data_IF_368690201188
#
_entry.id   IF_368690201188
#
_cell.length_a   1.000
_cell.length_b   1.000
_cell.length_c   1.000
_cell.angle_alpha   90.00
_cell.angle_beta   90.00
_cell.angle_gamma   90.00
#
_symmetry.space_group_name_H-M   'P 1'
#
loop_
_entity.id
_entity.type
_entity.pdbx_description
1 polymer ?
#
# COMPACT_ATOMS: atom_id res chain seq x y z
N UNK A 1 4.09 -30.71 -2.43
CA UNK A 1 2.99 -30.06 -1.38
C UNK A 1 3.58 -29.06 -0.33
N UNK A 2 3.41 -27.80 -0.92
CA UNK A 2 3.93 -27.02 0.07
C UNK A 2 2.96 -26.90 0.77
N UNK A 3 3.28 -26.96 2.22
CA UNK A 3 2.78 -26.69 3.65
C UNK A 3 2.21 -25.30 3.74
N UNK A 4 0.96 -24.68 3.26
CA UNK A 4 0.58 -23.12 3.46
C UNK A 4 0.00 -23.57 5.21
N UNK A 5 1.45 -22.78 5.74
CA UNK A 5 0.91 -22.62 7.01
C UNK A 5 -0.20 -21.36 6.87
N UNK A 6 -1.44 -22.15 8.11
CA UNK A 6 -2.53 -21.71 8.26
C UNK A 6 -2.29 -19.83 8.47
N UNK A 7 -2.24 -18.82 7.80
CA UNK A 7 -2.01 -17.14 8.26
C UNK A 7 -3.05 -17.51 9.45
N UNK A 8 -2.63 -16.32 10.17
CA UNK A 8 -3.63 -16.33 11.71
C UNK A 8 -4.37 -15.69 11.52
N UNK A 9 -5.39 -15.82 12.42
CA UNK A 9 -7.12 -14.96 11.42
C UNK A 9 -7.34 -14.53 12.69
N UNK A 10 -6.36 -13.02 13.08
CA UNK A 10 -6.20 -12.18 14.53
C UNK A 10 -7.99 -11.55 14.49
N UNK A 11 -8.25 -11.33 13.65
CA UNK A 11 -9.43 -10.59 13.65
C UNK A 11 -10.83 -11.72 13.52
N UNK A 12 -10.72 -12.78 13.98
CA UNK A 12 -11.66 -13.80 14.13
C UNK A 12 -13.01 -13.20 14.98
N UNK A 13 -14.30 -13.46 14.66
CA UNK A 13 -15.20 -13.12 15.61
C UNK A 13 -15.57 -11.22 15.68
N UNK A 14 -14.17 -10.43 14.97
CA UNK A 14 -14.93 -9.49 15.12
C UNK A 14 -15.63 -8.61 13.48
N UNK A 15 -16.19 -7.45 13.70
CA UNK A 15 -16.70 -7.18 12.70
C UNK A 15 -16.74 -5.69 12.22
N UNK A 16 -16.61 -5.79 10.79
CA UNK A 16 -15.66 -4.23 10.33
C UNK A 16 -16.61 -3.76 9.08
N UNK A 17 -17.22 -3.01 9.33
CA UNK A 17 -18.09 -2.03 8.59
C UNK A 17 -17.55 -1.03 8.22
N UNK A 18 -17.83 -1.08 6.83
CA UNK A 18 -17.11 0.05 5.88
C UNK A 18 -17.91 1.20 4.98
N UNK A 19 -17.81 2.58 5.03
CA UNK A 19 -18.43 3.16 3.73
C UNK A 19 -17.44 3.71 3.24
N UNK A 20 -15.82 3.14 3.24
CA UNK A 20 -15.16 3.62 2.24
C UNK A 20 -15.20 3.38 1.09
N UNK A 21 -15.13 4.52 -0.21
CA UNK A 21 -15.12 3.78 -1.96
C UNK A 21 -13.59 4.18 -2.32
N UNK A 22 -13.54 4.02 -3.65
CA UNK A 22 -12.44 4.01 -4.41
C UNK A 22 -11.30 2.66 -4.07
N UNK A 23 -10.17 2.79 -3.61
CA UNK A 23 -9.12 1.77 -3.59
C UNK A 23 -8.57 1.64 -2.04
N UNK A 24 -8.03 2.85 -1.36
CA UNK A 24 -7.89 2.15 0.09
C UNK A 24 -8.18 2.01 1.05
N UNK A 25 -9.81 2.19 1.43
CA UNK A 25 -10.70 1.85 2.02
C UNK A 25 -11.06 -0.07 1.98
N UNK A 26 -11.44 0.18 0.89
CA UNK A 26 -11.63 -1.41 -0.10
C UNK A 26 -10.72 -2.31 0.43
N UNK A 27 -9.66 -1.97 -0.04
CA UNK A 27 -8.25 -3.15 0.28
C UNK A 27 -7.86 -3.38 1.24
N UNK A 28 -7.70 -2.40 2.50
CA UNK A 28 -8.19 -2.07 3.58
C UNK A 28 -9.27 -3.31 4.75
N UNK A 29 -10.18 -3.22 4.12
CA UNK A 29 -11.46 -4.28 4.02
C UNK A 29 -10.84 -5.55 3.68
N UNK A 30 -10.65 -5.93 2.60
CA UNK A 30 -10.22 -6.94 2.33
C UNK A 30 -8.71 -7.54 2.77
N UNK A 31 -8.15 -7.01 3.34
CA UNK A 31 -7.11 -7.28 4.65
C UNK A 31 -8.16 -7.92 5.58
N UNK A 32 -8.87 -7.10 6.23
CA UNK A 32 -9.38 -7.37 7.24
C UNK A 32 -10.22 -8.83 7.47
N UNK A 33 -10.83 -8.55 6.39
CA UNK A 33 -11.32 -10.16 5.83
C UNK A 33 -10.70 -11.36 5.41
N UNK A 34 -9.29 -11.01 4.89
CA UNK A 34 -8.29 -12.10 5.15
C UNK A 34 -7.45 -12.55 6.64
N UNK A 35 -8.05 -11.61 7.43
CA UNK A 35 -7.40 -11.91 8.78
C UNK A 35 -8.58 -12.55 9.72
N UNK A 36 -9.56 -12.91 8.84
CA UNK A 36 -10.62 -13.26 9.58
C UNK A 36 -11.98 -12.62 10.05
N UNK A 37 -12.06 -10.77 10.28
CA UNK A 37 -13.23 -10.09 10.52
C UNK A 37 -14.10 -10.52 9.14
N UNK A 38 -15.43 -10.59 9.56
CA UNK A 38 -16.81 -10.55 9.23
C UNK A 38 -16.68 -9.05 8.78
N UNK A 39 -16.71 -8.63 7.11
CA UNK A 39 -16.46 -7.44 6.75
C UNK A 39 -17.88 -7.17 6.15
N UNK A 40 -18.25 -6.36 6.32
CA UNK A 40 -19.46 -5.55 5.17
C UNK A 40 -18.91 -4.23 4.46
N UNK A 41 -19.64 -3.94 3.30
CA UNK A 41 -19.34 -3.00 3.18
C UNK A 41 -20.55 -2.44 2.64
N UNK A 42 -20.99 -0.53 2.45
CA UNK A 42 -21.91 -0.30 2.67
C UNK A 42 -21.82 0.92 1.73
N UNK A 43 -22.55 0.63 0.60
CA UNK A 43 -22.55 1.90 -0.16
C UNK A 43 -23.61 2.18 -1.01
N UNK A 44 -23.55 3.50 -1.62
CA UNK A 44 -24.56 3.92 -2.44
C UNK A 44 -25.77 3.02 -3.24
N UNK A 45 -26.90 2.87 -3.84
CA UNK A 45 -27.16 2.17 -4.81
C UNK A 45 -26.56 2.41 -5.85
N UNK A 46 -26.02 1.36 -7.21
CA UNK A 46 -25.77 2.02 -8.43
C UNK A 46 -26.66 2.91 -9.37
N UNK A 47 -26.07 3.45 -10.38
CA UNK A 47 -26.91 4.19 -10.96
C UNK A 47 -27.44 3.19 -12.21
N UNK A 48 -28.90 3.60 -12.63
CA UNK A 48 -28.74 2.68 -14.28
C UNK A 48 -28.04 2.30 -15.21
N UNK A 49 -28.05 0.72 -14.85
CA UNK A 49 -26.84 0.13 -16.07
C UNK A 49 -25.49 0.00 -15.29
N UNK A 50 -24.95 0.22 -13.61
CA UNK A 50 -24.03 -0.11 -13.27
C UNK A 50 -24.25 -1.12 -12.07
N UNK A 51 -23.16 -2.02 -11.66
CA UNK A 51 -23.09 -2.96 -11.33
C UNK A 51 -22.56 -2.60 -9.41
N UNK A 52 -22.14 -0.87 -9.53
CA UNK A 52 -21.84 -0.55 -8.16
C UNK A 52 -22.12 1.16 -8.24
N UNK A 53 -22.01 1.18 -6.98
CA UNK A 53 -21.62 3.08 -7.05
C UNK A 53 -20.19 3.41 -6.90
N UNK A 54 -19.13 2.67 -6.22
CA UNK A 54 -18.34 2.50 -6.26
C UNK A 54 -17.91 2.91 -7.74
N UNK A 55 -16.60 4.29 -7.57
CA UNK A 55 -15.48 4.40 -8.69
C UNK A 55 -15.08 3.84 -9.60
N UNK A 56 -14.21 2.32 -8.18
CA UNK A 56 -13.79 1.67 -8.92
C UNK A 56 -14.24 0.14 -9.95
N UNK A 57 -15.59 0.28 -9.08
CA UNK A 57 -16.89 -1.17 -9.77
C UNK A 57 -16.99 0.14 -11.57
N UNK A 58 -16.56 1.01 -11.48
CA UNK A 58 -17.18 2.17 -12.40
C UNK A 58 -15.27 1.57 -13.61
N UNK A 59 -14.37 2.15 -12.95
CA UNK A 59 -12.71 2.18 -13.53
C UNK A 59 -12.37 0.54 -14.26
N UNK A 60 -12.81 0.05 -12.71
CA UNK A 60 -12.39 -1.83 -13.59
C UNK A 60 -13.28 -2.93 -12.55
N UNK A 61 -14.57 -3.36 -13.11
CA UNK A 61 -15.06 -3.91 -12.46
C UNK A 61 -14.79 -5.29 -11.56
N UNK A 62 -13.80 -5.80 -12.37
CA UNK A 62 -12.52 -7.10 -12.28
C UNK A 62 -11.98 -6.56 -10.73
N UNK A 63 -11.43 -5.59 -10.67
CA UNK A 63 -10.54 -5.03 -9.28
C UNK A 63 -11.50 -5.17 -8.32
N UNK A 64 -13.01 -4.48 -8.87
CA UNK A 64 -13.72 -4.11 -7.90
C UNK A 64 -14.31 -5.62 -7.27
N UNK A 65 -14.45 -6.57 -7.84
CA UNK A 65 -14.48 -7.93 -7.34
C UNK A 65 -13.98 -8.40 -6.29
N UNK A 66 -12.59 -8.14 -6.72
CA UNK A 66 -11.12 -8.58 -6.06
C UNK A 66 -10.99 -7.94 -5.03
N UNK A 67 -11.12 -6.87 -4.43
CA UNK A 67 -11.44 -6.10 -3.66
C UNK A 67 -12.74 -6.51 -2.63
N UNK A 68 -13.76 -7.03 -3.34
CA UNK A 68 -14.61 -7.47 -2.33
C UNK A 68 -14.90 -9.02 -2.21
N UNK A 69 -13.83 -9.88 -2.07
CA UNK A 69 -13.68 -11.30 -2.16
C UNK A 69 -14.05 -11.51 -0.47
N UNK A 70 -15.31 -12.57 -0.20
CA UNK A 70 -14.91 -12.21 1.15
C UNK A 70 -15.68 -11.05 1.57
N UNK A 71 -16.55 -10.03 1.05
CA UNK A 71 -17.07 -9.05 1.95
C UNK A 71 -18.01 -9.28 1.24
N UNK A 72 -19.39 -8.72 2.32
CA UNK A 72 -20.72 -8.44 2.32
C UNK A 72 -21.44 -7.06 1.48
N UNK A 73 -21.23 -7.08 0.11
CA UNK A 73 -21.60 -5.61 0.03
C UNK A 73 -23.33 -5.12 0.17
N UNK A 74 -23.98 -3.96 0.86
CA UNK A 74 -25.24 -3.45 1.01
C UNK A 74 -25.21 -2.32 0.62
N UNK A 75 -26.75 -2.03 -0.17
CA UNK A 75 -26.78 -0.94 -0.74
C UNK A 75 -27.60 -0.07 -0.22
N UNK A 76 -27.54 1.21 0.44
CA UNK A 76 -28.34 1.98 1.09
C UNK A 76 -28.26 4.05 0.79
N UNK A 77 -29.24 4.60 0.58
CA UNK A 77 -29.10 5.87 0.04
C UNK A 77 -29.12 6.70 1.31
N UNK A 78 -28.14 6.71 2.00
CA UNK A 78 -27.79 7.36 3.56
C UNK A 78 -28.25 9.07 3.89
N UNK A 79 -28.82 9.60 2.85
CA UNK A 79 -29.64 10.75 3.12
C UNK A 79 -31.46 10.45 3.02
N UNK A 80 -31.48 8.84 3.06
CA UNK A 80 -32.91 8.83 3.52
C UNK A 80 -33.24 8.27 4.87
N UNK A 81 -34.22 8.02 5.73
CA UNK A 81 -34.41 7.48 6.54
C UNK A 81 -34.14 6.08 6.51
N UNK A 82 -34.62 5.39 5.78
CA UNK A 82 -34.89 3.90 5.49
C UNK A 82 -33.27 3.46 5.04
N UNK A 83 -32.40 4.50 4.75
CA UNK A 83 -30.54 4.60 4.33
C UNK A 83 -30.09 4.68 5.38
N UNK A 84 -30.20 5.73 6.32
CA UNK A 84 -30.14 5.65 8.01
C UNK A 84 -30.29 4.64 8.74
N UNK A 85 -31.82 3.83 8.88
CA UNK A 85 -31.95 3.16 9.72
C UNK A 85 -31.18 1.84 9.15
N UNK A 86 -30.77 1.25 8.16
CA UNK A 86 -30.41 0.22 7.21
C UNK A 86 -28.68 0.16 7.91
N UNK A 87 -27.98 1.30 8.13
CA UNK A 87 -26.89 1.51 8.74
C UNK A 87 -26.39 1.77 9.90
N UNK A 88 -27.62 2.04 10.67
CA UNK A 88 -27.36 2.10 12.51
C UNK A 88 -27.54 0.56 12.43
N UNK A 89 -28.54 0.09 11.40
CA UNK A 89 -28.88 -1.73 11.92
C UNK A 89 -27.72 -2.16 12.11
N UNK A 90 -26.71 -1.88 11.08
CA UNK A 90 -25.71 -2.27 10.97
C UNK A 90 -24.23 -1.94 11.52
N UNK A 91 -24.47 -0.81 12.39
CA UNK A 91 -23.76 -0.05 13.59
C UNK A 91 -23.62 -0.73 14.84
N UNK A 92 -24.89 -1.10 15.28
CA UNK A 92 -25.00 -1.79 16.10
C UNK A 92 -24.43 -2.81 16.59
N UNK A 93 -24.19 -3.75 15.82
CA UNK A 93 -23.24 -4.73 15.65
C UNK A 93 -21.85 -4.70 15.19
N UNK A 94 -21.37 -3.95 15.06
CA UNK A 94 -19.83 -3.35 13.70
C UNK A 94 -19.12 -3.23 15.30
N UNK A 95 -17.84 -3.93 15.37
CA UNK A 95 -16.34 -3.10 16.12
C UNK A 95 -15.92 -2.46 15.59
N UNK A 96 -15.88 -1.97 14.20
CA UNK A 96 -14.69 -1.04 14.01
C UNK A 96 -15.56 -0.74 12.37
N UNK A 97 -15.71 0.48 12.51
CA UNK A 97 -16.43 1.50 11.14
C UNK A 97 -15.09 2.24 10.14
N UNK A 98 -14.82 1.85 8.86
CA UNK A 98 -13.91 2.29 7.79
C UNK A 98 -14.80 3.62 7.60
N UNK A 99 -14.13 4.14 6.96
CA UNK A 99 -14.83 5.66 6.25
C UNK A 99 -13.53 6.05 5.68
N UNK A 100 -13.89 6.79 4.34
CA UNK A 100 -13.12 7.99 3.81
C UNK A 100 -13.63 9.08 3.28
N UNK A 101 -14.78 9.62 4.13
CA UNK A 101 -15.64 10.71 3.52
C UNK A 101 -14.43 11.66 4.38
N UNK A 102 -14.81 13.08 4.11
CA UNK A 102 -14.21 14.42 4.42
C UNK A 102 -14.85 14.03 6.13
N UNK A 103 -14.23 14.92 6.94
CA UNK A 103 -15.01 14.87 8.43
C UNK A 103 -15.94 15.80 8.17
N UNK A 104 -16.10 16.90 7.96
CA UNK A 104 -17.44 17.76 7.48
C UNK A 104 -18.66 16.95 6.70
N UNK A 105 -18.44 15.87 5.54
CA UNK A 105 -19.20 15.32 5.24
C UNK A 105 -19.75 13.83 6.17
N UNK A 106 -18.82 13.72 6.98
CA UNK A 106 -19.11 12.68 7.96
C UNK A 106 -20.36 12.87 8.71
N UNK A 107 -19.99 14.26 9.49
CA UNK A 107 -20.82 15.17 10.24
C UNK A 107 -21.80 15.30 9.92
N UNK A 108 -21.74 15.61 8.69
CA UNK A 108 -23.63 16.29 7.77
C UNK A 108 -24.62 15.23 7.74
N UNK A 109 -23.75 13.59 8.07
CA UNK A 109 -24.83 12.33 7.95
C UNK A 109 -25.41 12.34 9.37
N UNK A 110 -24.66 12.73 10.58
CA UNK A 110 -24.77 12.21 11.84
C UNK A 110 -24.13 10.89 12.52
N UNK A 111 -22.54 11.20 11.49
CA UNK A 111 -21.34 9.79 11.77
C UNK A 111 -20.46 10.41 12.31
N UNK A 112 -20.13 11.77 13.36
CA UNK A 112 -19.15 12.27 13.62
C UNK A 112 -18.66 11.41 15.01
N UNK A 113 -17.62 11.48 15.28
CA UNK A 113 -16.94 10.50 16.17
C UNK A 113 -17.39 11.06 17.92
N UNK A 114 -17.88 11.91 18.24
CA UNK A 114 -18.67 12.47 19.14
C UNK A 114 -19.95 11.92 19.53
N UNK A 115 -21.07 12.25 17.68
CA UNK A 115 -21.87 11.36 17.71
C UNK A 115 -21.78 9.61 18.13
N UNK A 116 -21.37 9.12 17.33
CA UNK A 116 -21.18 7.66 17.27
C UNK A 116 -20.74 6.95 18.74
N UNK A 117 -19.53 7.40 19.83
CA UNK A 117 -19.15 7.12 20.49
C UNK A 117 -19.99 7.34 21.69
N UNK A 118 -21.03 8.27 21.65
CA UNK A 118 -22.54 8.16 22.64
C UNK A 118 -23.47 7.27 22.10
N UNK A 119 -23.66 6.82 20.78
CA UNK A 119 -24.56 6.04 20.72
C UNK A 119 -24.36 4.63 20.90
N UNK A 120 -22.97 4.67 20.67
CA UNK A 120 -21.98 3.18 20.01
C UNK A 120 -21.02 2.74 21.03
N UNK A 121 -20.78 2.97 22.62
CA UNK A 121 -19.28 3.32 22.92
C UNK A 121 -18.74 2.50 23.14
N UNK A 122 -18.75 0.89 22.21
CA UNK A 122 -17.61 0.06 22.08
C UNK A 122 -17.25 0.40 20.63
N UNK A 123 -18.10 0.77 19.73
CA UNK A 123 -17.61 1.25 18.10
C UNK A 123 -16.13 2.44 18.30
N UNK A 124 -15.63 1.75 17.12
CA UNK A 124 -14.35 1.97 16.49
C UNK A 124 -14.40 3.09 15.55
N UNK A 125 -13.75 3.95 14.97
CA UNK A 125 -14.20 4.47 14.14
C UNK A 125 -12.23 4.70 13.65
N UNK A 126 -12.18 4.10 11.84
CA UNK A 126 -11.14 4.44 11.36
C UNK A 126 -11.35 5.48 10.39
N UNK A 127 -10.63 6.51 10.34
CA UNK A 127 -11.19 8.03 9.58
C UNK A 127 -9.66 7.72 7.86
N UNK A 128 -9.95 7.31 7.05
CA UNK A 128 -9.17 7.46 5.99
C UNK A 128 -9.39 8.88 5.74
N UNK A 129 -8.26 9.66 5.24
CA UNK A 129 -8.36 10.96 4.87
C UNK A 129 -7.09 11.45 3.86
N UNK A 130 -7.25 12.28 3.21
CA UNK A 130 -6.05 13.28 2.38
C UNK A 130 -5.24 13.20 3.23
N UNK A 131 -5.09 13.85 4.29
CA UNK A 131 -3.93 14.19 5.18
C UNK A 131 -4.43 14.72 6.70
N UNK A 132 -3.74 14.59 7.33
CA UNK A 132 -4.73 14.35 8.65
C UNK A 132 -4.60 15.68 9.23
N UNK A 133 -5.25 16.19 10.14
CA UNK A 133 -5.39 17.53 11.09
C UNK A 133 -6.82 18.06 9.95
N UNK A 134 -5.95 19.32 10.20
CA UNK A 134 -7.30 20.61 9.07
C UNK A 134 -7.24 20.31 7.85
N UNK A 135 -6.00 19.81 7.27
CA UNK A 135 -5.73 18.94 6.01
C UNK A 135 -6.77 18.24 5.39
N UNK A 136 -7.56 17.49 6.56
CA UNK A 136 -8.28 16.55 6.03
C UNK A 136 -9.71 16.67 5.36
N UNK A 137 -9.49 18.41 5.11
CA UNK A 137 -10.78 18.66 4.17
C UNK A 137 -10.05 19.05 2.96
N UNK A 138 -8.74 19.24 2.73
CA UNK A 138 -7.99 19.18 1.30
C UNK A 138 -8.61 18.63 0.20
N UNK A 139 -8.34 18.98 -0.99
CA UNK A 139 -8.73 18.21 -1.91
C UNK A 139 -7.25 17.28 -2.53
N UNK A 140 -7.90 15.86 -2.92
CA UNK A 140 -6.21 15.05 -3.18
C UNK A 140 -6.59 13.63 -3.63
N UNK A 141 -5.75 13.33 -4.21
CA UNK A 141 -5.56 11.56 -4.89
C UNK A 141 -4.28 11.58 -4.48
N UNK A 142 -4.06 10.08 -4.73
CA UNK A 142 -2.87 9.56 -4.60
C UNK A 142 -1.43 10.37 -5.35
N UNK A 143 -2.04 10.46 -6.45
CA UNK A 143 -0.67 11.22 -7.51
C UNK A 143 -0.37 12.28 -7.11
N UNK A 144 -1.29 13.52 -6.41
CA UNK A 144 -0.76 14.49 -5.41
C UNK A 144 -0.19 14.16 -4.49
N UNK A 145 -0.51 13.12 -3.43
CA UNK A 145 0.61 12.93 -2.45
C UNK A 145 1.34 12.64 -2.85
N UNK A 146 1.55 11.57 -3.46
CA UNK A 146 3.00 11.04 -4.40
C UNK A 146 4.10 12.29 -4.50
N UNK A 147 3.97 13.71 -5.49
CA UNK A 147 4.10 14.53 -5.34
C UNK A 147 4.34 15.48 -4.57
N UNK A 148 3.60 15.34 -3.20
CA UNK A 148 3.47 16.16 -2.09
C UNK A 148 5.19 15.41 -1.26
N UNK A 149 5.16 13.96 -1.36
CA UNK A 149 6.35 13.36 -0.99
C UNK A 149 7.83 13.51 -1.98
N UNK A 150 7.61 13.83 -2.93
CA UNK A 150 8.91 13.98 -3.36
C UNK A 150 9.05 12.93 -4.21
N UNK A 151 8.21 11.69 -4.48
CA UNK A 151 8.19 10.26 -4.85
C UNK A 151 8.07 10.09 -6.72
N UNK A 152 7.78 11.62 -6.81
CA UNK A 152 7.16 11.89 -8.84
C UNK A 152 8.63 12.57 -9.08
N UNK A 153 9.94 12.88 -8.19
CA UNK A 153 10.95 13.63 -9.02
C UNK A 153 11.75 12.63 -10.15
N UNK A 154 11.56 13.91 -11.32
CA UNK A 154 12.42 12.82 -11.91
C UNK A 154 11.48 11.96 -13.33
N UNK A 155 10.58 11.25 -12.70
CA UNK A 155 9.16 10.68 -13.48
C UNK A 155 8.74 11.56 -14.62
N UNK A 156 9.01 11.10 -15.91
CA UNK A 156 7.68 11.82 -16.50
C UNK A 156 6.58 11.16 -16.62
N UNK A 157 6.08 10.19 -16.54
CA UNK A 157 4.97 9.52 -16.32
C UNK A 157 4.46 9.07 -15.20
N UNK A 158 2.78 8.58 -14.78
CA UNK A 158 2.25 8.58 -13.59
C UNK A 158 3.46 6.90 -13.32
N UNK A 159 3.83 6.67 -11.67
CA UNK A 159 4.00 5.72 -11.05
C UNK A 159 3.36 4.51 -11.80
N UNK A 160 3.82 2.90 -11.79
CA UNK A 160 3.34 1.67 -12.20
C UNK A 160 2.15 1.39 -11.18
N UNK A 161 2.35 2.33 -10.03
CA UNK A 161 1.21 1.79 -8.64
C UNK A 161 0.76 3.02 -8.08
N UNK A 162 -0.47 2.70 -7.35
CA UNK A 162 -0.94 3.57 -6.50
C UNK A 162 0.26 3.86 -5.17
N UNK A 163 0.78 4.06 -4.69
CA UNK A 163 1.40 3.74 -3.82
C UNK A 163 1.08 4.58 -2.28
N UNK A 164 0.37 6.20 -2.67
CA UNK A 164 -0.27 6.60 -1.50
C UNK A 164 -1.59 6.00 -1.05
N UNK A 165 -2.34 5.45 -2.28
CA UNK A 165 -3.50 4.55 -1.59
C UNK A 165 -3.20 3.53 -1.42
N UNK A 166 -2.10 2.56 -1.41
CA UNK A 166 -1.68 1.23 -1.37
C UNK A 166 -0.86 0.94 0.18
N UNK A 167 -0.73 2.46 0.54
CA UNK A 167 0.55 2.18 1.51
C UNK A 167 -0.96 2.86 2.93
N UNK A 168 -1.95 3.66 2.49
CA UNK A 168 -2.78 4.26 3.31
C UNK A 168 -3.74 2.78 3.71
N UNK A 169 -3.76 2.01 2.85
CA UNK A 169 -4.53 0.82 2.75
C UNK A 169 -4.00 -0.16 3.88
N UNK A 170 -2.26 -0.40 3.93
CA UNK A 170 -1.87 -0.98 4.84
C UNK A 170 -1.94 -0.35 6.51
N UNK A 171 -1.75 0.68 6.54
CA UNK A 171 -1.82 1.74 7.85
C UNK A 171 -3.56 1.92 8.40
N UNK A 172 -4.30 1.65 7.60
CA UNK A 172 -5.84 1.72 7.54
C UNK A 172 -6.10 0.07 8.34
N UNK A 173 -5.59 -0.99 7.84
CA UNK A 173 -5.80 -2.19 8.03
C UNK A 173 -5.03 -2.54 9.75
N UNK A 174 -3.81 -1.72 9.91
CA UNK A 174 -3.13 -1.68 10.90
C UNK A 174 -4.33 -0.65 11.84
N UNK A 175 -4.60 0.44 11.29
CA UNK A 175 -5.50 0.97 12.42
C UNK A 175 -6.63 0.39 12.94
N UNK A 176 -7.41 -0.82 12.32
CA UNK A 176 -8.13 -1.35 12.70
C UNK A 176 -7.95 -2.39 14.19
N UNK A 177 -6.86 -3.05 13.69
CA UNK A 177 -6.20 -4.16 14.79
C UNK A 177 -5.86 -3.19 16.12
N UNK A 178 -5.41 -2.01 15.92
CA UNK A 178 -4.75 -0.92 16.72
C UNK A 178 -5.82 -0.81 17.71
N UNK A 179 -7.22 -0.34 16.88
CA UNK A 179 -8.44 -0.11 17.70
C UNK A 179 -9.39 -0.87 18.33
N UNK A 180 -8.80 -2.17 17.58
CA UNK A 180 -9.59 -3.51 18.37
C UNK A 180 -8.89 -3.90 19.65
N UNK A 181 -7.62 -3.63 19.74
CA UNK A 181 -6.39 -3.85 20.97
C UNK A 181 -6.90 -2.79 22.08
N UNK A 182 -6.96 -1.29 21.91
CA UNK A 182 -7.05 -0.11 22.64
C UNK A 182 -8.69 -0.79 23.24
N UNK A 183 -9.48 -0.66 22.26
CA UNK A 183 -10.99 -1.41 22.48
C UNK A 183 -10.48 -2.52 24.24
N UNK A 184 -9.45 -3.50 23.48
CA UNK A 184 -9.95 -4.54 24.54
C UNK A 184 -9.53 -4.05 25.95
N UNK A 185 -8.37 -3.15 25.86
CA UNK A 185 -7.40 -2.78 26.84
C UNK A 185 -8.33 -1.17 28.12
N UNK A 186 -9.19 -0.55 27.29
CA UNK A 186 -10.02 0.49 27.85
C UNK A 186 -11.55 0.30 27.99
N UNK A 187 -11.95 -1.00 27.19
CA UNK A 187 -13.29 -0.84 27.30
C UNK A 187 -14.60 -0.36 26.43
N UNK A 188 -13.84 0.53 25.90
CA UNK A 188 -14.79 1.93 24.92
C UNK A 188 -13.67 1.85 23.66
N UNK A 189 -14.71 2.06 22.53
CA UNK A 189 -13.84 2.46 20.91
C UNK A 189 -13.20 3.80 20.90
N UNK A 190 -12.13 3.68 20.02
CA UNK A 190 -11.15 4.90 19.77
C UNK A 190 -11.54 5.49 17.87
N UNK A 191 -10.93 6.54 17.88
CA UNK A 191 -11.22 7.22 16.80
C UNK A 191 -9.61 7.25 16.24
N UNK A 192 -9.27 6.85 14.97
CA UNK A 192 -7.92 6.62 14.26
C UNK A 192 -8.05 7.37 13.03
N UNK A 193 -7.38 8.65 12.86
CA UNK A 193 -6.97 8.90 11.52
C UNK A 193 -5.80 8.34 11.02
N UNK A 194 -6.21 8.43 9.54
CA UNK A 194 -4.98 7.69 8.14
C UNK A 194 -5.20 8.63 7.41
N UNK A 195 -3.94 9.11 7.45
CA UNK A 195 -3.91 9.92 6.36
C UNK A 195 -2.90 9.31 5.38
N UNK A 196 -3.55 9.97 3.98
CA UNK A 196 -2.85 8.82 2.67
C UNK A 196 -1.41 9.84 2.36
N UNK A 197 -1.36 11.02 2.21
CA UNK A 197 -0.34 11.72 2.26
C UNK A 197 0.88 11.46 3.20
N UNK A 198 0.37 11.33 4.73
CA UNK A 198 1.49 10.94 5.75
C UNK A 198 1.93 9.30 5.34
N UNK A 199 1.01 8.45 4.76
CA UNK A 199 1.39 7.26 4.15
C UNK A 199 2.13 7.42 3.13
N UNK A 200 2.41 8.15 2.17
CA UNK A 200 3.10 8.48 1.01
C UNK A 200 4.26 9.15 1.57
N UNK A 201 4.31 9.94 2.44
CA UNK A 201 5.34 10.02 3.71
C UNK A 201 6.23 9.21 4.15
N UNK A 202 5.84 8.22 4.66
CA UNK A 202 6.53 7.37 5.01
C UNK A 202 7.10 6.29 3.96
N UNK A 203 6.65 5.73 2.77
CA UNK A 203 6.96 5.62 1.88
C UNK A 203 8.49 6.45 1.39
N UNK A 204 8.32 7.67 1.47
CA UNK A 204 9.49 8.73 0.63
C UNK A 204 10.41 8.68 2.17
N UNK A 205 10.40 8.06 3.13
CA UNK A 205 11.74 7.82 4.00
C UNK A 205 13.06 7.72 3.53
N UNK A 206 13.54 6.65 3.00
CA UNK A 206 14.96 6.52 2.32
C UNK A 206 14.96 7.62 1.20
N UNK A 207 13.46 7.99 0.83
CA UNK A 207 14.54 9.51 -0.22
C UNK A 207 15.10 10.75 0.55
N UNK A 208 14.21 10.49 1.86
CA UNK A 208 14.65 11.98 2.65
C UNK A 208 15.90 11.75 3.52
N UNK A 209 16.39 10.40 3.84
CA UNK A 209 17.36 10.18 4.43
C UNK A 209 18.38 10.30 3.31
N UNK A 210 18.44 10.00 2.13
CA UNK A 210 19.59 10.30 0.98
C UNK A 210 19.70 8.93 0.03
N UNK A 211 19.30 7.90 0.84
CA UNK A 211 19.39 6.18 0.27
C UNK A 211 19.28 6.04 -0.92
N UNK A 212 18.12 6.75 -1.45
CA UNK A 212 17.83 6.84 -2.82
C UNK A 212 17.90 7.76 -3.51
N UNK A 213 18.51 9.14 -3.09
CA UNK A 213 19.10 9.99 -4.34
C UNK A 213 20.56 9.49 -5.28
N UNK A 214 20.45 10.20 -6.53
CA UNK A 214 21.53 9.88 -7.22
C UNK A 214 22.92 9.42 -6.53
N UNK A 215 23.22 9.92 -5.41
CA UNK A 215 24.36 9.84 -4.75
C UNK A 215 24.40 8.94 -3.58
N UNK A 216 23.27 8.50 -3.20
CA UNK A 216 23.11 7.19 -2.42
C UNK A 216 23.13 5.95 -2.94
N UNK A 217 23.83 4.98 -1.54
CA UNK A 217 24.17 3.81 -2.68
C UNK A 217 23.11 2.99 -3.08
N UNK A 218 21.69 2.89 -2.75
CA UNK A 218 20.11 2.56 -3.11
C UNK A 218 19.75 3.17 -4.41
N UNK A 219 20.40 4.29 -4.64
CA UNK A 219 19.67 5.65 -6.15
C UNK A 219 20.80 5.51 -7.08
N UNK A 220 21.70 4.31 -6.91
CA UNK A 220 22.79 4.26 -7.71
C UNK A 220 23.94 4.63 -8.14
N UNK A 221 24.13 5.02 -7.04
CA UNK A 221 25.71 5.20 -6.65
C UNK A 221 27.10 3.87 -7.05
N UNK A 222 26.20 2.69 -6.12
CA UNK A 222 26.69 1.83 -5.74
C UNK A 222 26.15 0.74 -6.91
N UNK A 223 27.15 0.23 -7.60
CA UNK A 223 27.46 -0.59 -8.97
C UNK A 223 27.11 -1.63 -9.13
N UNK A 224 26.53 -2.85 -7.97
CA UNK A 224 26.23 -3.62 -7.37
C UNK A 224 24.54 -3.41 -7.14
N UNK A 225 24.49 -2.17 -7.11
CA UNK A 225 23.12 -1.66 -7.19
C UNK A 225 21.97 -0.35 -8.03
N UNK A 226 21.71 -1.37 -9.06
CA UNK A 226 21.32 -0.34 -10.39
C UNK A 226 20.53 -1.03 -11.57
N UNK A 227 19.74 -0.96 -12.38
CA UNK A 227 19.14 -1.46 -13.56
C UNK A 227 20.38 -0.98 -14.78
N UNK A 228 20.76 -2.16 -15.25
CA UNK A 228 21.73 -1.69 -16.61
C UNK A 228 20.80 -2.75 -17.64
N UNK A 229 21.26 -1.98 -19.06
CA UNK A 229 20.83 -2.76 -20.35
C UNK A 229 21.69 -3.90 -20.23
N UNK A 230 21.07 -5.00 -21.07
CA UNK A 230 21.42 -6.72 -21.19
C UNK A 230 21.23 -6.40 -22.90
N UNK A 231 21.19 -7.94 -23.43
CA UNK A 231 21.24 -7.71 -24.95
C UNK A 231 19.95 -7.91 -25.27
N UNK A 232 19.16 -8.46 -24.59
CA UNK A 232 17.95 -8.49 -24.94
C UNK A 232 16.95 -7.57 -23.94
N UNK A 233 17.28 -6.82 -23.06
CA UNK A 233 16.18 -6.04 -22.19
C UNK A 233 16.90 -5.35 -21.28
N UNK A 234 16.70 -5.75 -20.03
CA UNK A 234 17.17 -4.90 -19.03
C UNK A 234 17.16 -5.95 -17.69
N UNK A 235 18.34 -5.87 -16.91
CA UNK A 235 18.58 -6.10 -15.34
C UNK A 235 18.33 -5.34 -14.23
N UNK A 236 17.71 -5.41 -13.23
CA UNK A 236 17.81 -4.99 -11.78
C UNK A 236 19.14 -5.91 -11.30
N UNK A 237 20.01 -5.44 -10.82
CA UNK A 237 21.15 -5.52 -9.72
C UNK A 237 21.33 -5.11 -8.22
N UNK A 238 20.70 -6.12 -7.55
CA UNK A 238 20.65 -5.91 -5.81
C UNK A 238 21.66 -6.47 -5.33
N UNK A 239 22.75 -6.07 -5.59
CA UNK A 239 24.26 -7.32 -4.44
C UNK A 239 24.77 -5.96 -3.91
N UNK A 240 24.50 -5.61 -3.10
CA UNK A 240 24.49 -4.65 -1.81
C UNK A 240 25.68 -4.72 -0.97
N UNK A 241 25.50 -6.03 -0.44
CA UNK A 241 25.95 -6.96 0.86
C UNK A 241 27.53 -7.46 0.21
N UNK A 242 29.00 -7.09 0.66
CA UNK A 242 30.07 -7.41 0.32
C UNK A 242 30.08 -8.63 -0.31
N UNK A 243 29.57 -10.01 -0.14
CA UNK A 243 29.68 -11.20 -0.60
C UNK A 243 29.33 -11.40 -1.85
N UNK A 244 27.81 -9.98 -2.56
CA UNK A 244 27.27 -10.66 -3.39
C UNK A 244 28.06 -10.00 -4.42
N UNK A 245 28.63 -8.44 -3.76
CA UNK A 245 29.46 -7.60 -4.61
C UNK A 245 30.79 -8.02 -5.13
N UNK A 246 31.05 -8.90 -4.24
CA UNK A 246 32.43 -9.77 -4.56
C UNK A 246 31.73 -10.73 -6.52
N UNK A 247 31.19 -11.13 -5.81
CA UNK A 247 30.72 -12.13 -6.86
C UNK A 247 30.19 -11.64 -7.69
N UNK A 248 29.71 -10.68 -8.10
CA UNK A 248 29.01 -9.58 -9.41
C UNK A 248 30.64 -9.29 -9.46
N UNK A 249 31.28 -8.55 -9.14
CA UNK A 249 32.65 -8.28 -9.78
C UNK A 249 33.25 -9.08 -10.00
N UNK A 250 33.93 -10.75 -9.63
CA UNK A 250 33.93 -11.59 -9.89
C UNK A 250 33.31 -11.82 -11.01
N UNK A 251 32.02 -12.07 -11.50
CA UNK A 251 31.88 -12.29 -12.82
C UNK A 251 31.92 -11.37 -13.66
N UNK A 252 31.87 -10.42 -13.39
CA UNK A 252 32.56 -9.10 -14.54
C UNK A 252 33.97 -9.28 -14.60
N UNK A 253 34.39 -10.08 -14.23
CA UNK A 253 36.50 -10.58 -14.89
C UNK A 253 36.97 -9.42 -13.66
N UNK A 254 36.34 -8.68 -13.01
CA UNK A 254 36.91 -7.86 -12.00
C UNK A 254 37.87 -8.48 -10.63
N UNK A 255 38.59 -8.00 -9.72
CA UNK A 255 38.67 -8.47 -8.14
C UNK A 255 38.14 -8.77 -7.83
N UNK A 256 37.48 -10.08 -6.92
CA UNK A 256 36.34 -10.18 -6.03
C UNK A 256 36.03 -9.60 -4.80
N UNK A 257 36.47 -8.18 -5.05
CA UNK A 257 35.99 -6.74 -4.07
C UNK A 257 35.02 -6.55 -3.90
N UNK A 258 34.61 -6.55 -2.50
CA UNK A 258 32.99 -6.66 -2.27
C UNK A 258 32.79 -4.88 -1.28
N UNK A 259 33.61 -4.12 -1.20
CA UNK A 259 33.92 -2.63 -0.61
C UNK A 259 33.13 -1.35 -0.93
N UNK A 260 32.29 -0.91 -0.51
CA UNK A 260 31.86 0.03 -0.96
C UNK A 260 32.55 1.19 -1.98
N UNK A 261 33.87 1.28 -1.48
CA UNK A 261 34.55 2.01 -2.16
C UNK A 261 34.73 1.71 -3.63
N UNK A 262 35.21 0.47 -3.50
CA UNK A 262 35.75 -0.11 -4.91
C UNK A 262 33.79 -0.23 -5.28
N UNK A 263 32.86 -0.20 -5.43
CA UNK A 263 31.78 -0.11 -5.71
C UNK A 263 31.01 0.92 -6.20
N UNK A 264 31.64 1.78 -5.54
CA UNK A 264 31.24 3.43 -6.32
C UNK A 264 32.32 4.06 -7.56
N UNK A 265 33.41 2.90 -7.33
CA UNK A 265 35.05 3.76 -8.45
C UNK A 265 33.73 3.73 -9.93
N UNK A 266 33.80 5.26 -10.43
CA UNK A 266 33.54 4.55 -12.37
C UNK A 266 33.91 3.60 -13.33
N UNK A 267 35.48 2.84 -12.91
CA UNK A 267 36.01 2.06 -14.27
C UNK A 267 35.22 0.37 -13.61
N UNK A 268 34.76 0.52 -12.23
CA UNK A 268 33.66 -0.91 -11.73
C UNK A 268 32.42 -0.42 -12.42
N UNK A 269 32.05 0.44 -12.30
CA UNK A 269 30.23 0.56 -13.10
C UNK A 269 30.88 0.39 -14.59
N UNK A 270 31.95 0.96 -15.04
CA UNK A 270 31.99 1.02 -16.76
C UNK A 270 32.18 -1.02 -16.99
N UNK A 271 32.88 -1.45 -15.98
CA UNK A 271 33.10 -3.10 -16.03
C UNK A 271 31.80 -4.05 -16.09
N UNK A 272 31.11 -3.71 -15.18
CA UNK A 272 30.13 -4.54 -14.75
C UNK A 272 29.12 -4.00 -15.75
N UNK A 273 28.35 -3.15 -15.95
CA UNK A 273 27.58 -2.43 -17.11
C UNK A 273 28.12 -3.18 -18.52
N UNK A 274 29.25 -3.15 -18.91
CA UNK A 274 29.78 -3.93 -20.06
C UNK A 274 29.19 -5.41 -19.83
N UNK A 275 29.85 -6.20 -19.13
CA UNK A 275 29.61 -7.37 -18.74
C UNK A 275 27.95 -7.86 -18.60
N UNK A 276 27.32 -6.85 -18.15
CA UNK A 276 25.95 -6.98 -18.23
C UNK A 276 25.13 -7.34 -19.69
N UNK A 277 25.66 -6.01 -20.64
CA UNK A 277 25.57 -5.56 -22.10
C UNK A 277 25.77 -6.75 -22.63
N UNK A 278 27.05 -7.88 -22.72
CA UNK A 278 27.06 -8.90 -23.36
C UNK A 278 26.33 -10.20 -22.97
N UNK A 279 24.89 -9.85 -22.10
CA UNK A 279 24.44 -11.39 -22.05
C UNK A 279 23.06 -10.93 -21.87
N UNK A 280 22.28 -11.96 -21.90
CA UNK A 280 20.94 -12.41 -22.43
C UNK A 280 19.89 -12.46 -21.39
N UNK A 281 18.62 -12.07 -21.06
CA UNK A 281 17.94 -12.50 -19.86
C UNK A 281 18.71 -13.58 -19.23
N UNK A 282 18.20 -14.80 -20.23
CA UNK A 282 18.25 -15.96 -19.93
C UNK A 282 19.75 -16.21 -19.13
N UNK A 283 20.97 -16.16 -19.77
CA UNK A 283 21.59 -16.19 -18.74
C UNK A 283 22.00 -15.26 -17.67
N UNK A 284 21.88 -14.68 -18.02
CA UNK A 284 21.63 -13.42 -16.75
C UNK A 284 20.88 -14.08 -15.52
N UNK A 285 20.02 -14.57 -15.17
CA UNK A 285 18.86 -15.43 -14.51
C UNK A 285 19.04 -17.53 -14.21
N UNK A 286 20.27 -17.60 -15.39
CA UNK A 286 20.95 -18.83 -15.22
C UNK A 286 22.40 -18.29 -13.92
N UNK A 287 23.04 -16.85 -14.40
CA UNK A 287 24.05 -16.85 -13.56
C UNK A 287 23.62 -16.38 -12.31
N UNK A 288 22.61 -15.81 -11.88
CA UNK A 288 22.25 -15.49 -10.42
C UNK A 288 21.87 -16.70 -9.65
N UNK A 289 20.93 -17.55 -10.15
CA UNK A 289 20.99 -19.03 -9.44
C UNK A 289 22.59 -19.39 -9.32
N UNK A 290 23.08 -19.54 -10.09
CA UNK A 290 24.84 -20.42 -10.18
C UNK A 290 25.31 -19.80 -9.22
N UNK A 291 25.71 -18.75 -9.31
CA UNK A 291 26.37 -17.96 -7.84
C UNK A 291 25.86 -17.40 -6.93
N UNK A 292 24.68 -17.07 -6.76
CA UNK A 292 24.50 -16.47 -5.94
C UNK A 292 24.26 -15.03 -6.01
N UNK A 293 23.61 -14.23 -7.10
CA UNK A 293 24.10 -13.12 -6.95
C UNK A 293 22.49 -12.14 -6.97
N UNK A 294 21.89 -11.44 -6.49
CA UNK A 294 20.59 -10.45 -6.49
C UNK A 294 21.05 -10.13 -7.66
N UNK A 295 20.11 -10.28 -8.33
CA UNK A 295 19.27 -10.12 -10.25
C UNK A 295 19.08 -10.60 -10.36
N UNK A 296 17.84 -9.72 -11.09
CA UNK A 296 16.75 -10.48 -12.06
C UNK A 296 16.36 -9.26 -13.39
N UNK A 297 16.10 -10.54 -14.55
CA UNK A 297 15.93 -9.84 -15.08
C UNK A 297 14.78 -8.76 -16.14
N UNK A 298 14.59 -8.33 -16.38
CA UNK A 298 13.02 -7.37 -16.55
C UNK A 298 12.87 -7.31 -17.92
N UNK A 299 11.57 -7.10 -18.43
CA UNK A 299 10.85 -7.47 -20.11
C UNK A 299 11.36 -6.04 -20.24
#
# INVERSE_FOLDING_TARGET
>A
MLHTAAHPTPLQGSRVLSLALNLPGPAALLRCARMGAECTKLEPPPAPGHASADPMGIYSPTAYADLHQGVRVLHAHLKTEEGQAALHAELARTDVLITSFRPSALAKLGLGWEVLQVRYPRLSLVRIVGALGERAEEPGHDLTYQAEAGLLAGLQAPPPTLFADMAGALVASEAVLQALLARSQQGAGVCIEVGLAEAAQWLALPLHWGLTTPQGDVGGAHAGYRIYPCQDGRVAVAALEPHFAARMCAAAGLAAQGDAEHLRHPATHEAIARFLQGQTRAQLDALARAQDIPLHALD
#
